data_IF_625190271525
#
_entry.id   IF_625190271525
#
_cell.length_a   1.000
_cell.length_b   1.000
_cell.length_c   1.000
_cell.angle_alpha   90.00
_cell.angle_beta   90.00
_cell.angle_gamma   90.00
#
_symmetry.space_group_name_H-M   'P 1'
#
loop_
_entity.id
_entity.type
_entity.pdbx_description
1 polymer ?
#
# COMPACT_ATOMS: atom_id res chain seq x y z
N UNK A 1 18.74 23.01 -0.97
CA UNK A 1 19.07 21.63 -0.04
C UNK A 1 19.44 20.50 -0.64
N UNK A 2 20.60 19.64 0.12
CA UNK A 2 20.41 18.21 -0.58
C UNK A 2 19.99 17.42 0.07
N UNK A 3 18.79 16.62 0.20
CA UNK A 3 17.57 16.19 0.86
C UNK A 3 18.70 15.12 1.51
N UNK A 4 18.60 14.86 2.96
CA UNK A 4 18.99 14.28 4.06
C UNK A 4 18.87 13.05 3.85
N UNK A 5 19.57 12.11 3.25
CA UNK A 5 19.30 10.43 2.51
C UNK A 5 19.78 9.89 3.91
N UNK A 6 19.63 10.56 4.97
CA UNK A 6 19.44 9.27 6.77
C UNK A 6 18.06 9.46 6.86
N UNK A 7 17.01 10.12 6.58
CA UNK A 7 15.83 10.26 7.06
C UNK A 7 14.80 9.32 6.18
N UNK A 8 14.50 8.74 6.92
CA UNK A 8 13.18 7.23 6.70
C UNK A 8 11.66 7.97 6.62
N UNK A 9 11.38 7.77 5.89
CA UNK A 9 9.49 7.97 5.43
C UNK A 9 8.84 7.33 5.78
N UNK A 10 7.72 7.39 6.38
CA UNK A 10 6.79 6.22 6.55
C UNK A 10 6.18 6.42 5.57
N UNK A 11 5.58 5.14 4.51
CA UNK A 11 5.13 5.16 3.29
C UNK A 11 3.98 4.02 3.78
N UNK A 12 3.21 3.97 2.76
CA UNK A 12 2.33 2.70 2.35
C UNK A 12 2.18 2.62 1.09
N UNK A 13 1.57 0.98 0.98
CA UNK A 13 1.52 0.66 -0.71
C UNK A 13 0.29 -0.32 -0.32
N UNK A 14 -0.78 -0.37 -1.52
CA UNK A 14 -1.36 -0.96 -1.66
C UNK A 14 -1.91 -2.27 -2.71
N UNK A 15 -1.61 -3.46 -2.41
CA UNK A 15 -2.08 -4.35 -2.99
C UNK A 15 -3.44 -5.05 -3.38
N UNK A 16 -4.06 -4.54 -4.89
CA UNK A 16 -5.08 -4.81 -5.20
C UNK A 16 -4.88 -6.29 -5.75
N UNK A 17 -5.68 -7.55 -5.17
CA UNK A 17 -5.63 -8.89 -5.85
C UNK A 17 -6.90 -8.99 -6.42
N UNK A 18 -7.00 -9.33 -7.42
CA UNK A 18 -8.33 -9.82 -8.23
C UNK A 18 -8.26 -11.32 -8.72
N UNK A 19 -9.68 -11.49 -8.61
CA UNK A 19 -9.51 -13.43 -9.07
C UNK A 19 -8.49 -14.00 -8.07
N UNK A 20 -8.71 -13.91 -6.92
CA UNK A 20 -8.06 -14.58 -5.82
C UNK A 20 -7.93 -16.02 -5.72
N UNK A 21 -8.80 -16.44 -6.26
CA UNK A 21 -9.19 -17.86 -6.04
C UNK A 21 -8.82 -18.62 -7.53
N UNK A 22 -8.86 -18.34 -8.55
CA UNK A 22 -8.45 -18.40 -9.84
C UNK A 22 -7.92 -17.18 -10.78
N UNK A 23 -6.63 -18.00 -10.83
CA UNK A 23 -5.50 -17.44 -11.69
C UNK A 23 -5.47 -15.72 -11.19
N UNK A 24 -4.94 -15.76 -10.02
CA UNK A 24 -5.03 -14.12 -9.50
C UNK A 24 -4.23 -13.09 -10.08
N UNK A 25 -4.26 -12.27 -9.88
CA UNK A 25 -3.77 -10.87 -10.77
C UNK A 25 -3.63 -9.83 -10.18
N UNK A 26 -2.82 -8.85 -9.89
CA UNK A 26 -2.37 -7.88 -8.82
C UNK A 26 -2.55 -6.83 -9.96
N UNK A 27 -3.01 -5.77 -9.60
CA UNK A 27 -2.98 -4.05 -9.85
C UNK A 27 -1.29 -3.60 -9.55
N UNK A 28 -0.97 -2.98 -10.92
CA UNK A 28 0.71 -2.52 -10.80
C UNK A 28 0.73 -1.37 -11.91
N UNK A 29 1.55 -0.77 -11.35
CA UNK A 29 1.89 0.51 -13.01
C UNK A 29 3.34 0.68 -13.12
N UNK A 30 3.99 1.25 -13.90
CA UNK A 30 5.24 1.47 -14.49
C UNK A 30 5.55 2.96 -13.74
N UNK A 31 6.35 3.12 -12.63
CA UNK A 31 7.52 4.07 -12.49
C UNK A 31 7.92 5.27 -13.63
N UNK A 32 7.81 6.30 -13.73
CA UNK A 32 8.03 6.92 -14.70
C UNK A 32 9.88 7.10 -15.07
N UNK A 33 10.50 7.26 -16.05
CA UNK A 33 11.95 6.93 -16.46
C UNK A 33 12.63 8.41 -14.94
N UNK A 34 11.90 9.56 -15.32
CA UNK A 34 12.69 10.67 -14.41
C UNK A 34 12.48 10.04 -12.78
N UNK A 35 11.79 9.28 -12.40
CA UNK A 35 11.06 9.03 -10.81
C UNK A 35 12.55 8.88 -10.37
N UNK A 36 12.32 9.54 -9.04
CA UNK A 36 13.03 10.07 -8.03
C UNK A 36 14.18 8.07 -7.59
N UNK A 37 12.85 7.70 -7.33
CA UNK A 37 12.88 5.97 -6.52
C UNK A 37 12.42 4.77 -7.74
N UNK A 38 13.43 4.01 -7.76
CA UNK A 38 12.98 3.26 -8.52
C UNK A 38 12.22 3.49 -10.39
N UNK A 39 12.97 3.90 -10.70
CA UNK A 39 12.50 4.72 -12.50
C UNK A 39 12.18 3.39 -12.83
N UNK A 40 11.46 3.51 -13.81
CA UNK A 40 10.63 2.66 -15.02
C UNK A 40 10.65 1.37 -14.66
N UNK A 41 10.40 1.15 -13.38
CA UNK A 41 10.28 -0.49 -12.72
C UNK A 41 8.67 -0.52 -12.47
N UNK A 42 7.88 -1.76 -12.80
CA UNK A 42 6.75 -2.08 -12.31
C UNK A 42 6.64 -1.87 -10.70
N UNK A 43 5.68 -1.37 -10.06
CA UNK A 43 5.07 -1.05 -8.18
C UNK A 43 3.94 -1.29 -8.38
N UNK A 44 3.49 -1.82 -7.28
CA UNK A 44 2.12 -1.56 -6.42
C UNK A 44 1.82 -0.42 -6.33
N UNK A 45 0.73 0.35 -6.55
CA UNK A 45 0.57 1.70 -5.81
C UNK A 45 0.76 2.04 -4.41
N UNK A 46 0.89 3.16 -4.17
CA UNK A 46 1.53 3.29 -2.83
C UNK A 46 2.77 4.45 -2.99
N UNK A 47 2.46 5.69 -1.54
CA UNK A 47 4.00 6.66 -1.78
C UNK A 47 3.77 7.12 -0.03
N UNK A 48 4.37 8.20 0.12
CA UNK A 48 4.58 8.54 2.03
C UNK A 48 3.11 9.11 2.51
N UNK A 49 2.96 8.69 3.89
CA UNK A 49 2.34 9.43 4.62
C UNK A 49 2.29 11.19 4.28
N UNK A 50 1.41 11.60 4.34
CA UNK A 50 1.25 12.97 4.45
C UNK A 50 0.71 13.68 5.84
N UNK A 51 0.37 15.03 6.12
CA UNK A 51 0.20 15.62 7.25
C UNK A 51 -1.29 15.31 6.84
N UNK A 52 -1.76 15.76 6.13
CA UNK A 52 -3.34 15.29 6.14
C UNK A 52 -4.09 13.83 6.29
N UNK A 53 -3.28 13.10 5.84
CA UNK A 53 -3.55 11.58 6.11
C UNK A 53 -4.01 11.53 7.62
N UNK A 54 -2.91 11.67 8.62
CA UNK A 54 -3.34 11.66 10.11
C UNK A 54 -4.93 12.55 10.30
N UNK A 55 -5.23 13.10 9.44
CA UNK A 55 -6.58 13.94 9.85
C UNK A 55 -7.99 12.69 9.79
N UNK A 56 -7.60 11.83 9.02
CA UNK A 56 -8.57 10.79 8.53
C UNK A 56 -9.03 10.14 9.70
N UNK A 57 -10.49 9.87 10.37
CA UNK A 57 -11.38 8.94 11.51
C UNK A 57 -11.89 8.26 10.23
N UNK A 58 -11.51 6.64 10.51
CA UNK A 58 -12.61 5.86 9.65
C UNK A 58 -13.65 5.26 10.67
N UNK A 59 -14.71 5.72 10.18
CA UNK A 59 -15.92 4.28 10.52
C UNK A 59 -15.74 3.22 10.87
N UNK A 60 -15.26 2.41 9.81
CA UNK A 60 -14.84 1.52 9.26
C UNK A 60 -13.54 1.05 9.39
N UNK A 61 -12.92 1.20 10.45
CA UNK A 61 -10.99 0.69 10.64
C UNK A 61 -10.93 -0.49 9.87
N UNK A 62 -9.65 -0.58 9.69
CA UNK A 62 -8.91 -2.01 9.50
C UNK A 62 -9.17 -2.95 10.83
N UNK A 63 -9.02 -3.90 10.21
CA UNK A 63 -9.74 -4.98 11.52
C UNK A 63 -8.47 -4.94 12.83
N UNK A 64 -9.18 -5.15 13.78
CA UNK A 64 -8.42 -5.25 15.26
C UNK A 64 -6.82 -5.45 15.47
N UNK A 65 -7.07 -7.03 14.81
CA UNK A 65 -5.54 -7.53 14.58
C UNK A 65 -4.37 -6.72 13.62
N UNK A 66 -4.98 -6.01 12.54
CA UNK A 66 -4.37 -5.20 11.89
C UNK A 66 -3.80 -3.86 12.79
N UNK A 67 -4.90 -3.36 13.19
CA UNK A 67 -4.77 -2.23 14.22
C UNK A 67 -4.02 -2.09 15.49
N UNK A 68 -3.96 -2.93 15.91
CA UNK A 68 -3.35 -3.53 16.92
C UNK A 68 -1.42 -3.93 16.60
N UNK A 69 -1.35 -4.27 15.84
CA UNK A 69 -0.20 -4.86 15.16
C UNK A 69 0.86 -3.28 14.57
N UNK A 70 -0.08 -2.69 13.95
CA UNK A 70 0.25 -1.35 13.33
C UNK A 70 0.69 -0.34 14.40
N UNK A 71 -0.19 -0.50 15.19
CA UNK A 71 -0.21 0.55 16.37
C UNK A 71 1.45 -0.24 17.39
N UNK A 72 1.63 -1.17 17.79
CA UNK A 72 2.61 -1.10 18.46
C UNK A 72 3.92 -1.25 17.37
N UNK A 73 4.03 -1.47 15.93
CA UNK A 73 5.39 -1.09 15.31
C UNK A 73 5.26 0.56 15.00
N UNK A 74 4.58 1.25 15.29
CA UNK A 74 4.39 2.89 15.22
C UNK A 74 4.55 3.17 16.51
N UNK A 75 5.47 3.95 17.14
CA UNK A 75 5.33 3.93 18.66
C UNK A 75 4.71 5.79 18.86
N UNK A 76 4.44 6.41 17.38
CA UNK A 76 4.01 7.75 17.81
C UNK A 76 1.80 6.96 17.67
N UNK A 77 1.58 6.16 17.14
CA UNK A 77 -0.04 5.74 17.44
C UNK A 77 -0.76 6.11 15.98
N UNK A 78 0.09 6.33 14.81
CA UNK A 78 -0.21 7.33 13.72
C UNK A 78 -0.57 5.76 12.66
N UNK A 79 -1.36 4.80 13.10
CA UNK A 79 -1.76 3.97 12.36
C UNK A 79 -2.85 4.19 11.32
N UNK A 80 -3.84 5.03 11.91
CA UNK A 80 -4.23 5.60 10.61
C UNK A 80 -3.96 6.63 9.37
N UNK A 81 -2.98 6.99 9.60
CA UNK A 81 -1.93 7.99 8.22
C UNK A 81 -1.31 6.54 7.53
N UNK A 82 -1.32 5.72 7.90
CA UNK A 82 -0.60 4.26 7.39
C UNK A 82 -1.88 3.93 6.46
N UNK A 83 -3.27 3.76 6.84
CA UNK A 83 -4.22 3.14 5.90
C UNK A 83 -4.58 4.18 4.83
N UNK A 84 -4.92 5.60 5.66
CA UNK A 84 -5.31 6.51 4.53
C UNK A 84 -4.12 6.60 3.54
N UNK A 85 -3.18 6.67 3.82
CA UNK A 85 -1.90 7.01 2.75
C UNK A 85 -2.24 6.13 1.75
N UNK A 86 -2.37 4.59 2.15
CA UNK A 86 -2.55 3.46 0.96
C UNK A 86 -3.49 3.96 0.23
N UNK A 87 -4.98 4.50 0.68
CA UNK A 87 -6.38 4.84 -0.09
C UNK A 87 -6.29 5.89 -0.74
N UNK A 88 -5.34 6.73 0.08
CA UNK A 88 -5.04 8.04 -1.11
C UNK A 88 -4.56 7.64 -2.53
N UNK A 89 -3.13 7.28 -2.16
CA UNK A 89 -2.27 6.98 -3.21
C UNK A 89 -2.51 5.75 -4.21
N UNK A 90 -3.72 4.77 -4.00
CA UNK A 90 -4.04 3.69 -4.89
C UNK A 90 -5.37 4.97 -5.50
N UNK A 91 -6.33 5.80 -5.03
CA UNK A 91 -6.98 6.85 -5.66
C UNK A 91 -5.95 7.89 -6.89
N UNK A 92 -5.30 8.30 -6.28
CA UNK A 92 -4.23 9.49 -7.03
C UNK A 92 -3.89 8.63 -8.20
N UNK A 93 -3.15 7.40 -8.20
CA UNK A 93 -2.50 6.77 -9.17
C UNK A 93 -3.14 6.13 -9.58
N UNK A 94 -4.50 5.54 -9.12
CA UNK A 94 -5.28 4.61 -10.42
C UNK A 94 -6.54 5.05 -10.84
N UNK A 95 -6.81 5.74 -9.70
CA UNK A 95 -8.90 6.01 -9.87
C UNK A 95 -9.68 5.03 -9.39
N UNK A 96 -8.51 4.01 -8.67
CA UNK A 96 -9.58 2.99 -8.14
C UNK A 96 -10.36 3.42 -6.57
N UNK A 97 -11.50 3.12 -6.40
CA UNK A 97 -11.86 3.70 -4.51
C UNK A 97 -12.28 2.57 -3.75
N UNK A 98 -11.28 2.77 -2.65
CA UNK A 98 -11.85 1.88 -1.28
C UNK A 98 -12.25 2.73 -0.41
N UNK A 99 -13.60 2.76 -0.54
CA UNK A 99 -14.84 3.85 0.25
C UNK A 99 -16.11 3.30 0.30
N UNK A 100 -17.13 3.80 0.82
CA UNK A 100 -18.53 3.62 0.89
C UNK A 100 -18.92 4.72 0.61
N UNK A 101 -20.00 4.35 -0.41
CA UNK A 101 -20.93 5.56 -0.93
C UNK A 101 -21.60 6.68 0.05
N UNK A 102 -21.05 7.94 -0.08
CA UNK A 102 -21.29 9.02 1.25
C UNK A 102 -20.90 10.31 0.88
N UNK A 103 -21.84 11.71 0.98
CA UNK A 103 -21.35 12.65 1.07
C UNK A 103 -19.98 13.13 2.17
N UNK A 104 -18.92 13.60 1.80
CA UNK A 104 -17.91 13.91 2.60
C UNK A 104 -17.28 15.38 2.88
N UNK A 105 -18.53 16.23 3.66
CA UNK A 105 -18.25 17.79 3.51
C UNK A 105 -16.83 17.87 4.62
N UNK A 106 -16.08 18.86 4.08
CA UNK A 106 -14.88 18.98 4.87
C UNK A 106 -13.64 18.08 4.79
N UNK A 107 -13.78 17.40 3.55
CA UNK A 107 -13.14 16.70 3.25
C UNK A 107 -11.09 17.41 3.47
N UNK A 108 -10.09 16.42 4.00
CA UNK A 108 -8.95 17.51 3.92
C UNK A 108 -8.62 18.05 2.73
N UNK A 109 -7.66 18.85 1.95
CA UNK A 109 -7.42 19.55 0.77
C UNK A 109 -6.87 18.45 -0.24
N UNK A 110 -6.07 17.67 0.14
CA UNK A 110 -5.21 16.30 -0.38
C UNK A 110 -6.87 15.06 -0.76
N UNK A 111 -7.90 15.24 -0.13
CA UNK A 111 -9.10 14.23 -0.27
C UNK A 111 -10.01 15.20 -0.58
N UNK A 112 -9.77 16.40 -1.10
CA UNK A 112 -10.79 16.60 -1.74
C UNK A 112 -11.39 15.78 -3.48
N UNK A 113 -10.64 15.69 -4.24
CA UNK A 113 -10.87 14.87 -5.42
C UNK A 113 -11.14 13.35 -5.00
N UNK A 114 -10.88 13.00 -3.90
CA UNK A 114 -11.81 11.60 -3.35
C UNK A 114 -12.84 12.10 -3.20
N UNK A 115 -13.38 12.89 -2.01
CA UNK A 115 -14.51 13.18 -2.12
C UNK A 115 -15.62 13.27 -2.68
N UNK A 116 -15.41 14.15 -4.03
CA UNK A 116 -16.05 14.66 -5.02
C UNK A 116 -16.21 13.68 -5.51
N UNK A 117 -16.01 12.22 -5.66
CA UNK A 117 -16.71 10.80 -5.64
C UNK A 117 -17.69 10.30 -5.58
N UNK A 118 -18.13 11.39 -4.13
CA UNK A 118 -19.30 10.56 -3.33
C UNK A 118 -19.13 9.80 -2.71
N UNK A 119 -17.58 9.63 -2.01
CA UNK A 119 -17.23 8.38 -1.10
C UNK A 119 -16.32 8.70 -0.09
N UNK A 120 -16.48 8.43 1.31
CA UNK A 120 -15.32 8.62 2.42
C UNK A 120 -14.80 7.32 2.53
N UNK A 121 -13.87 7.15 3.16
CA UNK A 121 -12.62 6.08 3.04
C UNK A 121 -12.79 5.26 4.05
N UNK A 122 -12.82 3.79 3.39
CA UNK A 122 -13.67 2.74 4.30
C UNK A 122 -12.56 1.42 4.54
N UNK A 123 -11.24 1.45 5.62
CA UNK A 123 -10.75 0.14 5.65
C UNK A 123 -11.16 -1.16 6.03
N UNK A 124 -12.19 -1.28 6.20
CA UNK A 124 -13.05 -2.68 7.31
C UNK A 124 -12.31 -4.12 6.20
N UNK A 125 -12.31 -3.89 4.48
CA UNK A 125 -11.30 -5.47 4.10
C UNK A 125 -10.17 -5.00 3.60
N UNK A 126 -9.54 -4.22 4.53
CA UNK A 126 -7.61 -4.29 4.20
C UNK A 126 -7.14 -4.69 5.40
N UNK A 127 -5.87 -5.43 4.79
CA UNK A 127 -5.34 -6.13 5.67
C UNK A 127 -3.79 -6.06 5.89
N UNK A 128 -3.21 -5.56 6.58
CA UNK A 128 -1.43 -5.41 6.95
C UNK A 128 -0.70 -6.92 6.80
N UNK A 129 0.24 -6.70 5.93
CA UNK A 129 0.39 -8.12 5.24
C UNK A 129 2.24 -8.11 5.40
N UNK A 130 2.39 -7.02 4.51
CA UNK A 130 3.88 -6.65 5.02
C UNK A 130 4.45 -5.86 5.40
N UNK A 131 5.82 -5.50 5.67
CA UNK A 131 6.48 -3.93 6.50
C UNK A 131 7.85 -4.43 5.59
N UNK A 132 8.57 -3.12 5.06
CA UNK A 132 9.64 -3.12 4.81
C UNK A 132 9.89 -2.26 4.90
N UNK A 133 11.86 -1.72 5.31
CA UNK A 133 12.83 -0.78 5.36
C UNK A 133 13.66 -0.93 4.27
N UNK A 134 13.81 0.17 3.23
CA UNK A 134 14.62 0.60 2.43
C UNK A 134 16.39 0.62 3.36
N UNK A 135 16.50 0.11 2.21
CA UNK A 135 18.40 -0.70 2.85
C UNK A 135 18.81 0.76 2.93
N UNK A 136 19.99 1.08 4.04
CA UNK A 136 21.52 2.43 4.00
C UNK A 136 21.61 2.70 2.22
N UNK A 137 21.80 3.93 2.06
CA UNK A 137 22.74 4.73 1.00
C UNK A 137 22.02 4.81 -0.48
N UNK A 138 20.44 4.08 -0.26
CA UNK A 138 19.45 4.70 -1.31
C UNK A 138 19.34 6.05 -1.44
N UNK A 139 18.58 6.95 -2.16
CA UNK A 139 18.81 8.58 -2.62
C UNK A 139 17.55 8.53 -1.52
N UNK A 140 16.54 7.85 -1.18
CA UNK A 140 15.47 8.27 -0.20
C UNK A 140 14.94 7.09 0.40
N UNK A 141 14.96 7.14 1.35
CA UNK A 141 14.26 5.63 2.40
C UNK A 141 12.96 5.87 2.96
N UNK A 142 12.15 4.85 3.03
CA UNK A 142 10.95 4.70 3.44
C UNK A 142 11.11 3.19 3.87
N UNK A 143 9.97 3.79 5.55
CA UNK A 143 9.33 2.30 6.22
C UNK A 143 8.00 2.19 5.61
N UNK A 144 7.83 1.13 5.05
CA UNK A 144 7.03 1.31 3.92
C UNK A 144 5.98 -0.04 4.80
N UNK A 145 4.70 -0.05 4.80
CA UNK A 145 3.58 -1.23 5.28
C UNK A 145 2.76 -1.30 4.09
N UNK A 146 3.02 -2.55 3.31
CA UNK A 146 2.07 -3.02 2.85
C UNK A 146 0.79 -3.24 3.05
N UNK A 147 -0.49 -3.03 2.53
CA UNK A 147 -1.64 -3.24 2.79
C UNK A 147 -2.61 -4.24 1.23
N UNK A 148 -2.89 -5.24 1.91
CA UNK A 148 -3.97 -6.16 1.04
C UNK A 148 -5.31 -5.74 0.23
N UNK A 149 -6.00 -5.71 0.00
CA UNK A 149 -7.71 -6.08 -0.34
C UNK A 149 -7.61 -6.68 -1.53
N UNK A 150 -8.89 -7.40 -1.77
CA UNK A 150 -9.52 -7.85 -3.27
C UNK A 150 -10.02 -6.93 -4.18
N UNK A 151 -10.01 -7.04 -5.25
CA UNK A 151 -10.30 -6.27 -6.06
C UNK A 151 -12.11 -5.84 -6.10
N UNK A 152 -12.58 -7.10 -5.72
CA UNK A 152 -14.26 -7.20 -5.75
C UNK A 152 -14.43 -6.58 -4.27
N UNK A 153 -13.82 -5.36 -3.76
CA UNK A 153 -14.24 -4.64 -2.56
C UNK A 153 -14.19 -2.73 -3.21
N UNK A 154 -13.74 -3.07 -4.10
CA UNK A 154 -13.36 -1.76 -4.83
C UNK A 154 -14.34 -1.30 -5.19
N UNK A 155 -14.92 0.57 -5.48
CA UNK A 155 -16.03 1.08 -6.00
C UNK A 155 -16.09 1.69 -7.13
N UNK A 156 -15.21 0.82 -7.83
CA UNK A 156 -14.99 1.77 -9.58
C UNK A 156 -15.21 0.35 -10.47
N UNK A 157 -14.99 0.54 -11.56
CA UNK A 157 -15.03 -0.37 -13.09
C UNK A 157 -13.05 -0.62 -12.73
N UNK A 158 -12.76 -2.24 -12.46
CA UNK A 158 -11.57 -1.90 -12.42
C UNK A 158 -10.70 -2.15 -13.53
N UNK A 159 -11.10 -2.08 -14.62
CA UNK A 159 -10.63 -1.64 -16.05
C UNK A 159 -10.54 -0.39 -16.58
N UNK A 160 -10.96 0.69 -15.90
CA UNK A 160 -10.84 2.06 -15.97
C UNK A 160 -9.83 2.99 -15.07
N UNK A 161 -9.03 3.47 -15.48
CA UNK A 161 -8.31 3.96 -15.21
C UNK A 161 -8.04 5.84 -15.52
N UNK A 162 -8.99 6.60 -16.23
CA UNK A 162 -9.44 7.69 -16.63
C UNK A 162 -9.02 8.60 -15.10
N UNK A 163 -9.22 8.08 -14.27
CA UNK A 163 -8.90 9.01 -13.10
C UNK A 163 -7.42 9.03 -12.84
N UNK A 164 -6.64 8.21 -13.26
CA UNK A 164 -5.29 8.20 -12.47
C UNK A 164 -4.46 9.13 -13.29
N UNK A 165 -3.48 9.51 -11.95
CA UNK A 165 -2.72 10.79 -12.42
C UNK A 165 -1.58 9.95 -13.43
N UNK A 166 -0.79 10.88 -13.67
CA UNK A 166 0.56 10.57 -14.77
C UNK A 166 1.39 9.78 -13.64
N UNK A 167 1.79 9.43 -12.65
CA UNK A 167 2.82 8.88 -11.79
C UNK A 167 3.00 7.35 -11.86
N UNK A 168 2.19 7.11 -12.42
CA UNK A 168 2.44 5.77 -13.19
C UNK A 168 1.63 5.51 -14.46
N UNK A 169 2.36 4.91 -15.01
CA UNK A 169 2.16 4.67 -16.66
C UNK A 169 1.46 3.15 -16.34
N UNK A 170 1.39 2.36 -17.99
CA UNK A 170 0.84 1.19 -18.17
C UNK A 170 0.15 0.49 -16.84
N UNK A 171 -1.29 1.04 -16.37
CA UNK A 171 -1.57 0.53 -15.15
C UNK A 171 -2.21 -0.97 -16.25
N UNK A 172 -1.97 -2.16 -15.17
CA UNK A 172 -2.40 -2.85 -15.57
C UNK A 172 -2.83 -4.14 -14.37
N UNK A 173 -3.60 -4.95 -14.69
CA UNK A 173 -3.86 -6.30 -14.37
C UNK A 173 -2.70 -6.92 -14.74
N UNK A 174 -1.84 -7.71 -13.71
CA UNK A 174 -0.59 -8.70 -13.98
C UNK A 174 -0.56 -9.71 -12.81
N UNK A 175 -0.82 -11.18 -13.86
CA UNK A 175 -1.33 -12.62 -13.20
C UNK A 175 0.05 -12.46 -12.56
N UNK A 176 -0.51 -13.36 -11.09
CA UNK A 176 0.79 -13.18 -10.25
C UNK A 176 1.88 -14.43 -11.20
N UNK A 177 1.75 -15.35 -11.60
CA UNK A 177 2.30 -16.26 -12.47
C UNK A 177 3.47 -15.45 -13.48
N UNK A 178 3.09 -14.64 -13.96
CA UNK A 178 3.34 -13.98 -14.91
C UNK A 178 4.62 -12.55 -14.42
N UNK A 179 4.74 -11.99 -13.13
CA UNK A 179 5.17 -10.93 -12.89
C UNK A 179 6.77 -11.13 -12.65
N UNK A 180 7.14 -12.36 -13.02
CA UNK A 180 8.83 -12.30 -13.13
C UNK A 180 8.92 -11.94 -14.80
N UNK A 181 8.20 -11.54 -15.37
CA UNK A 181 8.41 -10.85 -16.90
C UNK A 181 8.70 -9.08 -17.11
N UNK A 182 7.77 -8.75 -16.12
CA UNK A 182 8.68 -7.56 -15.28
C UNK A 182 9.47 -6.96 -14.66
N UNK A 183 9.86 -5.84 -15.03
CA UNK A 183 10.97 -5.08 -14.35
C UNK A 183 10.78 -4.58 -12.99
N UNK A 184 10.35 -5.90 -11.87
CA UNK A 184 10.04 -5.80 -10.61
C UNK A 184 11.57 -5.17 -9.57
N UNK A 185 11.04 -4.38 -8.81
CA UNK A 185 12.40 -3.81 -7.73
C UNK A 185 12.09 -5.37 -6.73
N UNK A 186 13.20 -6.11 -6.44
CA UNK A 186 13.78 -6.75 -5.46
C UNK A 186 12.31 -7.04 -3.79
N UNK A 187 12.24 -5.99 -3.33
CA UNK A 187 11.19 -5.94 -2.69
C UNK A 187 9.70 -6.46 -2.89
N UNK A 188 9.50 -6.08 -4.08
CA UNK A 188 8.57 -6.34 -4.72
C UNK A 188 8.16 -7.89 -5.16
N UNK A 189 9.13 -8.18 -5.35
CA UNK A 189 9.22 -9.82 -5.75
C UNK A 189 9.23 -10.92 -4.27
N UNK A 190 9.39 -10.16 -3.30
CA UNK A 190 9.30 -10.61 -1.87
C UNK A 190 7.98 -10.54 -0.97
N UNK A 191 7.16 -9.55 -1.72
CA UNK A 191 6.00 -9.24 -1.15
C UNK A 191 5.38 -9.96 -1.94
N UNK A 192 5.64 -10.61 -3.15
CA UNK A 192 4.75 -11.47 -4.04
C UNK A 192 5.02 -12.77 -4.10
N UNK A 193 5.95 -13.00 -3.50
CA UNK A 193 6.08 -14.46 -3.19
C UNK A 193 5.11 -14.41 -1.95
N UNK A 194 5.55 -13.94 -0.61
CA UNK A 194 4.79 -14.14 0.36
C UNK A 194 3.19 -13.81 0.54
N UNK A 195 2.35 -12.95 -0.32
CA UNK A 195 1.41 -12.99 -0.37
C UNK A 195 0.31 -14.27 -1.52
N UNK A 196 1.37 -14.38 -2.16
CA UNK A 196 1.26 -15.98 -3.11
C UNK A 196 1.06 -16.94 -2.53
N UNK A 197 1.89 -17.67 -1.24
CA UNK A 197 1.83 -18.36 -0.41
C UNK A 197 0.50 -18.32 0.98
N UNK A 198 0.11 -17.27 1.11
CA UNK A 198 -1.56 -16.90 1.58
C UNK A 198 -2.03 -16.47 1.08
N UNK A 199 -2.62 -16.23 -0.30
CA UNK A 199 -3.95 -15.92 -1.08
C UNK A 199 -5.03 -16.51 -0.40
N UNK A 200 -4.93 -17.96 -0.48
CA UNK A 200 -5.63 -18.86 0.24
C UNK A 200 -6.53 -19.08 1.22
N UNK A 201 -6.06 -17.96 2.42
CA UNK A 201 -6.12 -17.57 3.80
C UNK A 201 -7.50 -16.46 4.01
N UNK A 202 -8.37 -16.66 4.34
CA UNK A 202 -8.85 -15.81 4.63
C UNK A 202 -9.09 -14.72 6.12
N UNK A 203 -8.88 -13.69 5.58
CA UNK A 203 -8.73 -12.73 7.25
C UNK A 203 -7.36 -12.19 7.33
N UNK A 204 -7.06 -11.68 8.43
CA UNK A 204 -5.63 -11.38 8.52
C UNK A 204 -4.87 -12.14 8.37
N UNK A 205 -3.99 -12.13 7.93
CA UNK A 205 -2.45 -13.16 7.88
C UNK A 205 -1.64 -13.40 9.51
N UNK A 206 -1.79 -14.37 10.00
CA UNK A 206 -0.91 -14.86 11.16
C UNK A 206 -0.01 -14.14 11.47
N UNK A 207 0.79 -13.97 11.14
CA UNK A 207 1.96 -12.79 11.13
C UNK A 207 2.23 -12.00 9.90
N UNK A 208 3.33 -11.15 10.31
CA UNK A 208 3.07 -10.26 9.42
C UNK A 208 4.71 -9.97 8.92
N UNK A 209 5.48 -10.71 7.90
CA UNK A 209 7.03 -10.44 7.99
C UNK A 209 7.48 -9.13 7.90
N UNK A 210 8.42 -8.71 8.45
CA UNK A 210 9.38 -7.50 8.55
C UNK A 210 10.54 -7.36 7.58
N UNK A 211 10.42 -6.74 6.84
CA UNK A 211 11.90 -7.16 5.86
C UNK A 211 13.02 -5.78 6.41
N UNK A 212 13.89 -6.05 6.94
CA UNK A 212 14.98 -4.88 7.23
C UNK A 212 16.03 -5.18 6.91
N UNK A 213 16.97 -4.36 6.07
CA UNK A 213 18.36 -4.22 5.71
C UNK A 213 18.81 -3.06 6.93
N UNK A 214 20.01 -3.42 7.50
CA UNK A 214 20.84 -2.92 8.20
C UNK A 214 22.55 -2.69 6.93
N UNK A 215 23.45 -2.05 7.49
CA UNK A 215 24.34 -2.02 6.68
C UNK A 215 25.18 -3.48 6.18
N UNK A 216 24.87 -4.20 6.81
CA UNK A 216 25.84 -5.99 7.56
C UNK A 216 25.05 -6.76 6.84
N UNK A 217 23.14 -6.25 7.32
CA UNK A 217 22.61 -7.96 7.25
C UNK A 217 21.30 -7.38 6.54
N UNK A 218 20.76 -8.58 6.27
CA UNK A 218 19.35 -8.65 5.60
C UNK A 218 18.81 -9.27 6.20
N UNK A 219 17.73 -8.90 7.22
CA UNK A 219 17.01 -9.95 8.24
C UNK A 219 15.51 -9.95 8.25
N UNK A 220 14.75 -10.67 8.34
CA UNK A 220 13.33 -11.01 8.39
C UNK A 220 12.92 -11.22 9.68
N UNK A 221 12.14 -10.40 10.17
CA UNK A 221 11.08 -10.72 11.52
C UNK A 221 10.16 -10.90 11.38
N UNK A 222 9.12 -11.31 11.98
CA UNK A 222 7.56 -11.32 11.96
C UNK A 222 7.31 -10.15 13.28
N UNK A 223 5.89 -9.74 12.79
CA UNK A 223 5.33 -8.90 13.66
C UNK A 223 4.29 -10.07 14.25
N UNK A 224 4.04 -10.66 15.09
CA UNK A 224 2.90 -10.92 15.95
C UNK A 224 1.75 -10.66 16.79
N UNK A 225 0.84 -11.03 17.07
CA UNK A 225 -0.03 -10.58 18.03
C UNK A 225 0.88 -10.56 19.63
N UNK A 226 1.12 -9.31 19.85
CA UNK A 226 1.60 -9.18 20.86
C UNK A 226 1.26 -10.37 22.09
N UNK A 227 2.22 -10.65 22.87
CA UNK A 227 2.21 -11.41 24.02
C UNK A 227 0.95 -10.40 24.99
N UNK A 228 0.21 -11.04 25.25
CA UNK A 228 -1.13 -10.45 25.80
C UNK A 228 -0.66 -10.46 27.40
#
# INVERSE_FOLDING_TARGET
>A
MTPDKTKIRNAATIIVVRNKNKNPSVLMGQRGINAAFMPSKFVFPGGAVDDEDLLINFENPINEVCKARLKKENKNGQWNALVSAAIRELFEETGQIIGVKREWLGAPNNWEEFAKTGHVPDASKMYFVFRAITPPGRPRRFDARFFLIEAEELKTNLDDFSMASDELSHLQWIPIKDTKKFDLPFITQVVLAEITGNLANTGSPKRVPFFQNTTEESLIYYINDGDS
#
